data_IF_240297059110
#
_entry.id   IF_240297059110
#
_cell.length_a   1.000
_cell.length_b   1.000
_cell.length_c   1.000
_cell.angle_alpha   90.00
_cell.angle_beta   90.00
_cell.angle_gamma   90.00
#
_symmetry.space_group_name_H-M   'P 1'
#
loop_
_entity.id
_entity.type
_entity.pdbx_description
1 polymer ?
#
# COMPACT_ATOMS: atom_id res chain seq x y z
N UNK A 1 18.08 -1.35 0.59
CA UNK A 1 16.77 -2.26 0.00
C UNK A 1 16.62 -3.54 1.59
N UNK A 2 17.42 -4.65 1.18
CA UNK A 2 17.24 -5.81 2.26
C UNK A 2 16.67 -5.44 3.67
N UNK A 3 17.60 -4.15 4.24
CA UNK A 3 16.74 -3.71 5.66
C UNK A 3 15.58 -2.94 5.88
N UNK A 4 15.79 -2.49 4.72
CA UNK A 4 14.37 -1.42 4.68
C UNK A 4 13.20 -2.17 4.14
N UNK A 5 13.07 -3.79 3.52
CA UNK A 5 12.34 -4.72 3.81
C UNK A 5 11.96 -5.52 5.12
N UNK A 6 13.41 -5.84 5.83
CA UNK A 6 13.29 -6.58 6.86
C UNK A 6 12.75 -6.22 8.38
N UNK A 7 13.10 -4.82 8.27
CA UNK A 7 13.12 -4.32 9.08
C UNK A 7 13.33 -2.41 9.09
N UNK A 8 12.17 -2.19 8.57
CA UNK A 8 11.72 -1.04 8.29
C UNK A 8 11.29 0.10 8.88
N UNK A 9 10.60 -0.34 10.50
CA UNK A 9 10.63 -0.12 11.34
C UNK A 9 11.76 -0.38 12.82
N UNK A 10 12.72 -0.95 12.43
CA UNK A 10 13.97 -1.43 13.21
C UNK A 10 15.13 -0.34 13.20
N UNK A 11 16.05 0.03 13.75
CA UNK A 11 16.78 1.51 13.95
C UNK A 11 18.10 1.22 14.68
N UNK A 12 19.12 2.05 14.83
CA UNK A 12 19.91 2.30 15.64
C UNK A 12 19.41 3.44 16.36
N UNK A 13 20.24 2.71 17.94
CA UNK A 13 19.92 3.36 19.00
C UNK A 13 21.11 4.45 19.40
N UNK A 14 20.88 5.55 19.28
CA UNK A 14 21.84 6.72 19.96
C UNK A 14 21.53 7.84 21.01
N UNK A 15 21.89 7.22 22.14
CA UNK A 15 21.21 7.24 23.00
C UNK A 15 19.75 7.02 23.79
N UNK A 16 19.06 7.77 23.74
CA UNK A 16 17.73 7.40 24.15
C UNK A 16 16.86 7.66 22.61
N UNK A 17 17.64 7.97 21.78
CA UNK A 17 16.95 8.33 20.26
C UNK A 17 16.80 6.86 19.52
N UNK A 18 15.98 6.47 19.46
CA UNK A 18 16.02 5.87 17.88
C UNK A 18 15.92 6.09 16.39
N UNK A 19 16.88 6.15 15.82
CA UNK A 19 17.28 6.34 14.57
C UNK A 19 16.68 5.22 13.39
N UNK A 20 15.44 5.18 12.85
CA UNK A 20 14.66 3.91 12.41
C UNK A 20 15.71 3.99 11.10
N UNK A 21 15.52 2.57 10.29
CA UNK A 21 16.13 2.37 9.28
C UNK A 21 15.48 2.84 7.75
N UNK A 22 14.29 2.91 8.19
CA UNK A 22 13.66 3.64 6.66
C UNK A 22 13.91 5.36 6.74
N UNK A 23 14.31 5.90 7.74
CA UNK A 23 14.59 7.19 7.85
C UNK A 23 16.36 7.54 7.30
N UNK A 24 16.91 6.28 8.07
CA UNK A 24 18.79 6.34 7.71
C UNK A 24 19.28 6.19 6.28
N UNK A 25 18.51 4.95 6.16
CA UNK A 25 18.94 4.29 4.37
C UNK A 25 17.51 4.68 3.67
N UNK A 26 16.74 4.93 4.09
CA UNK A 26 15.89 5.69 2.71
C UNK A 26 16.43 7.15 2.20
N UNK A 27 17.00 8.35 2.93
CA UNK A 27 17.81 9.25 2.75
C UNK A 27 18.84 9.06 1.93
N UNK A 28 19.98 7.96 2.82
CA UNK A 28 20.86 7.69 1.99
C UNK A 28 20.44 7.21 0.43
N UNK A 29 19.75 6.73 0.13
CA UNK A 29 19.44 6.17 -1.35
C UNK A 29 19.39 7.18 -2.14
N UNK A 30 18.37 7.93 -1.43
CA UNK A 30 17.81 9.34 -1.90
C UNK A 30 19.15 10.27 -2.49
N UNK A 31 20.04 10.55 -1.40
CA UNK A 31 20.56 11.82 -1.35
C UNK A 31 21.64 10.81 -2.50
N UNK A 32 21.93 9.29 -2.61
CA UNK A 32 22.58 8.71 -4.05
C UNK A 32 22.13 9.21 -5.08
N UNK A 33 21.17 9.06 -5.31
CA UNK A 33 20.36 9.28 -6.46
C UNK A 33 20.43 10.91 -6.69
N UNK A 34 20.48 12.01 -5.83
CA UNK A 34 20.56 13.46 -6.22
C UNK A 34 22.27 13.27 -6.36
N UNK A 35 22.79 12.88 -5.59
CA UNK A 35 24.80 12.97 -6.16
C UNK A 35 24.79 12.36 -7.85
N UNK A 36 24.59 11.33 -7.93
CA UNK A 36 24.24 10.80 -9.62
C UNK A 36 23.61 11.67 -10.27
N UNK A 37 22.47 12.15 -10.32
CA UNK A 37 22.35 13.45 -10.64
C UNK A 37 22.82 14.91 -11.27
N UNK A 38 23.55 15.00 -9.66
CA UNK A 38 24.75 16.27 -10.20
C UNK A 38 25.59 15.49 -10.96
N UNK A 39 26.55 14.33 -11.21
CA UNK A 39 27.51 14.44 -11.82
C UNK A 39 27.44 13.34 -12.40
N UNK A 40 26.45 13.00 -13.52
CA UNK A 40 25.82 12.45 -14.46
C UNK A 40 24.22 12.79 -14.67
N UNK A 41 24.20 13.98 -15.15
CA UNK A 41 22.40 14.73 -15.31
C UNK A 41 21.77 13.42 -16.28
N UNK A 42 20.79 12.44 -16.14
CA UNK A 42 19.89 12.69 -16.94
C UNK A 42 18.81 12.91 -16.44
N UNK A 43 18.77 14.17 -17.35
CA UNK A 43 17.33 14.86 -17.30
C UNK A 43 16.53 14.58 -17.78
N UNK A 44 16.20 14.16 -19.19
CA UNK A 44 14.66 13.35 -19.27
C UNK A 44 14.52 11.96 -18.29
N UNK A 45 14.98 11.34 -17.94
CA UNK A 45 14.36 10.47 -16.87
C UNK A 45 14.38 10.66 -14.98
N UNK A 46 15.33 12.01 -15.10
CA UNK A 46 14.55 12.72 -13.81
C UNK A 46 12.90 13.47 -14.09
N UNK A 47 13.03 14.21 -14.67
CA UNK A 47 11.64 14.62 -15.18
C UNK A 47 10.48 13.64 -15.09
N UNK A 48 10.91 12.43 -15.79
CA UNK A 48 9.79 11.39 -15.91
C UNK A 48 9.73 10.92 -14.18
N UNK A 49 10.60 10.24 -13.54
CA UNK A 49 11.00 9.88 -12.19
C UNK A 49 10.31 11.34 -11.21
N UNK A 50 10.45 12.07 -11.44
CA UNK A 50 9.67 13.52 -10.54
C UNK A 50 8.28 13.59 -11.06
N UNK A 51 7.96 13.33 -12.42
CA UNK A 51 6.53 14.09 -12.37
C UNK A 51 5.89 12.32 -11.90
N UNK A 52 6.02 11.21 -11.67
CA UNK A 52 5.60 9.92 -11.28
C UNK A 52 5.57 10.14 -9.68
N UNK A 53 6.99 10.47 -9.42
CA UNK A 53 7.06 11.53 -7.80
C UNK A 53 5.37 11.99 -7.26
N UNK A 54 5.65 12.94 -7.87
CA UNK A 54 4.75 14.31 -7.53
C UNK A 54 3.66 13.43 -7.37
N UNK A 55 3.39 13.04 -8.33
CA UNK A 55 1.65 12.04 -7.86
C UNK A 55 1.41 11.15 -7.42
N UNK A 56 2.47 10.60 -7.42
CA UNK A 56 2.07 9.38 -6.15
C UNK A 56 2.00 9.96 -4.59
N UNK A 57 3.48 10.69 -4.54
CA UNK A 57 3.43 11.17 -3.12
C UNK A 57 2.01 12.46 -3.10
N UNK A 58 1.50 13.13 -4.13
CA UNK A 58 0.28 14.28 -4.09
C UNK A 58 -0.25 13.79 -2.36
N UNK A 59 -1.17 12.83 -2.35
CA UNK A 59 -2.17 12.20 -1.44
C UNK A 59 -1.60 12.60 -0.18
N UNK A 60 -0.24 12.49 0.06
CA UNK A 60 0.29 12.26 1.55
C UNK A 60 0.45 14.02 2.02
N UNK A 61 1.04 14.57 1.01
CA UNK A 61 1.25 16.07 1.20
C UNK A 61 -0.25 16.46 1.06
N UNK A 62 -1.03 16.35 0.69
CA UNK A 62 -3.34 16.81 0.75
C UNK A 62 -3.16 16.55 2.17
N UNK A 63 -3.26 15.04 2.29
CA UNK A 63 -3.88 14.45 3.58
C UNK A 63 -3.42 15.36 4.89
N UNK A 64 -1.39 15.72 4.52
CA UNK A 64 -1.27 16.79 5.47
C UNK A 64 -1.65 18.40 5.74
N UNK A 65 -2.10 18.80 4.21
CA UNK A 65 -2.69 20.00 3.99
C UNK A 65 -4.07 20.00 4.86
N UNK A 66 -4.72 19.38 4.61
CA UNK A 66 -5.86 19.51 5.21
C UNK A 66 -5.88 19.19 6.76
N UNK A 67 -5.25 18.84 7.38
CA UNK A 67 -4.60 18.11 8.95
C UNK A 67 -4.50 18.99 9.48
N UNK A 68 -3.29 19.85 8.52
CA UNK A 68 -2.95 21.16 9.19
C UNK A 68 -4.33 22.51 9.58
N UNK A 69 -5.21 22.55 8.49
CA UNK A 69 -6.05 23.46 8.73
C UNK A 69 -7.18 22.74 10.05
N UNK A 70 -7.50 21.27 10.23
CA UNK A 70 -7.97 20.56 11.45
C UNK A 70 -7.42 20.62 12.36
N UNK A 71 -5.97 20.42 12.44
CA UNK A 71 -5.19 20.80 13.89
C UNK A 71 -5.20 22.20 14.22
N UNK A 72 -5.53 23.49 13.43
CA UNK A 72 -5.72 24.83 13.81
C UNK A 72 -7.22 25.08 14.25
N UNK A 73 -8.24 24.54 13.57
CA UNK A 73 -9.42 24.44 14.48
C UNK A 73 -9.75 24.06 15.63
N UNK A 74 -9.06 22.44 15.45
CA UNK A 74 -9.49 21.58 17.10
C UNK A 74 -8.44 21.78 17.96
N UNK A 75 -7.74 22.72 17.92
CA UNK A 75 -6.48 23.14 18.74
C UNK A 75 -6.01 22.18 19.28
N UNK A 76 -5.64 20.86 18.40
CA UNK A 76 -5.32 19.69 18.55
C UNK A 76 -3.56 19.60 19.36
N UNK A 77 -3.82 18.57 20.05
CA UNK A 77 -2.05 18.26 20.81
C UNK A 77 -1.49 18.68 20.00
N UNK A 78 -0.03 18.81 20.49
CA UNK A 78 1.57 18.90 19.89
C UNK A 78 1.69 17.53 19.18
N UNK A 79 1.24 16.75 20.18
CA UNK A 79 2.03 15.43 20.30
C UNK A 79 0.91 14.33 18.95
N UNK A 80 -0.36 14.79 18.12
CA UNK A 80 -0.89 14.58 17.26
C UNK A 80 -0.60 14.88 16.11
N UNK A 81 -0.36 16.28 16.14
CA UNK A 81 0.45 16.84 14.80
C UNK A 81 1.40 16.13 14.59
N UNK A 82 2.99 16.04 15.78
CA UNK A 82 3.83 15.45 15.14
C UNK A 82 3.64 13.88 14.95
N UNK A 83 2.96 13.70 15.45
CA UNK A 83 2.66 11.60 14.51
C UNK A 83 2.11 11.96 13.14
N UNK A 84 1.38 12.94 12.95
CA UNK A 84 0.71 12.98 11.67
C UNK A 84 1.40 13.42 10.62
N UNK A 85 2.43 14.47 11.23
CA UNK A 85 3.97 14.59 10.05
C UNK A 85 5.16 13.78 10.08
N UNK A 86 4.85 12.95 11.17
CA UNK A 86 6.45 11.73 10.62
C UNK A 86 5.69 10.93 10.37
N UNK A 87 4.04 10.26 10.18
CA UNK A 87 3.33 9.41 9.04
C UNK A 87 3.56 9.72 7.79
N UNK A 88 3.54 11.65 7.17
CA UNK A 88 3.37 11.86 6.09
C UNK A 88 4.95 11.96 5.45
N UNK A 89 5.76 11.98 6.08
CA UNK A 89 7.10 11.48 6.05
C UNK A 89 7.43 10.45 5.43
N UNK A 90 7.18 9.70 6.79
CA UNK A 90 7.61 8.21 6.33
C UNK A 90 7.23 7.72 4.60
N UNK A 91 5.97 8.12 4.71
CA UNK A 91 5.14 7.95 2.98
C UNK A 91 6.18 8.50 2.04
N UNK A 92 6.30 9.51 2.32
CA UNK A 92 6.40 10.66 1.04
C UNK A 92 7.85 10.14 0.73
N UNK A 93 8.70 9.62 2.17
CA UNK A 93 10.22 8.87 1.92
C UNK A 93 10.05 7.57 1.04
N UNK A 94 8.99 6.97 1.55
CA UNK A 94 9.00 5.94 0.64
C UNK A 94 8.81 6.11 -0.81
N UNK A 95 7.94 6.80 -1.55
CA UNK A 95 8.04 7.19 -2.93
C UNK A 95 8.89 7.60 -3.21
N UNK A 96 9.81 8.63 -2.81
CA UNK A 96 11.39 9.25 -3.00
C UNK A 96 12.62 7.83 -3.00
N UNK A 97 12.06 7.44 -2.24
CA UNK A 97 13.35 5.65 -2.23
C UNK A 97 12.74 4.83 -3.87
N UNK A 98 11.98 4.74 -3.76
CA UNK A 98 11.26 3.87 -5.28
C UNK A 98 11.65 5.15 -6.42
N UNK A 99 11.41 6.29 -6.56
CA UNK A 99 11.98 7.28 -7.44
C UNK A 99 13.11 7.46 -7.78
N UNK A 100 13.79 7.20 -6.49
CA UNK A 100 15.65 7.42 -6.83
C UNK A 100 16.38 6.02 -7.02
N UNK A 101 15.36 4.86 -6.52
CA UNK A 101 15.65 3.50 -7.33
C UNK A 101 15.78 3.21 -8.75
N UNK A 102 14.37 3.75 -9.11
CA UNK A 102 14.43 3.97 -10.93
C UNK A 102 15.06 4.61 -11.38
N UNK A 103 15.81 5.71 -10.81
CA UNK A 103 16.29 7.06 -11.31
C UNK A 103 17.65 5.98 -11.51
N UNK A 104 18.18 5.85 -10.51
CA UNK A 104 19.40 5.13 -10.72
C UNK A 104 19.75 3.61 -11.51
N UNK A 105 19.22 2.79 -11.25
CA UNK A 105 18.95 1.68 -11.79
C UNK A 105 17.69 0.74 -12.75
N UNK A 106 16.92 2.43 -12.85
CA UNK A 106 15.60 1.77 -14.05
C UNK A 106 14.84 0.52 -13.43
N UNK A 107 14.44 0.11 -14.74
CA UNK A 107 13.93 -1.68 -14.54
C UNK A 107 14.61 -2.24 -13.66
N UNK A 108 15.66 -2.24 -13.60
CA UNK A 108 16.77 -3.32 -12.67
C UNK A 108 16.70 -2.70 -11.43
N UNK A 109 15.88 -1.80 -10.62
CA UNK A 109 15.38 -1.24 -9.72
C UNK A 109 14.32 -2.31 -9.10
N UNK A 110 13.26 -2.54 -9.61
CA UNK A 110 12.15 -3.44 -9.52
C UNK A 110 12.71 -4.46 -9.24
N UNK A 111 13.33 -5.62 -9.75
CA UNK A 111 14.28 -7.01 -9.69
C UNK A 111 14.97 -6.25 -8.15
N UNK A 112 15.93 -5.80 -8.44
CA UNK A 112 16.35 -5.49 -6.37
C UNK A 112 15.61 -5.50 -6.00
N UNK A 113 14.77 -4.58 -5.39
CA UNK A 113 13.64 -4.70 -4.63
C UNK A 113 13.03 -6.22 -4.39
N UNK A 114 12.36 -6.44 -5.64
CA UNK A 114 12.03 -7.81 -5.50
C UNK A 114 13.04 -8.79 -4.83
N UNK A 115 14.29 -9.20 -4.93
CA UNK A 115 15.00 -9.72 -4.55
C UNK A 115 15.53 -9.74 -3.20
N UNK A 116 15.60 -7.89 -2.90
CA UNK A 116 15.90 -7.74 -1.51
C UNK A 116 14.72 -8.39 -0.51
N UNK A 117 13.25 -8.05 -0.93
CA UNK A 117 12.19 -9.02 -0.41
C UNK A 117 12.51 -10.12 -0.33
N UNK A 118 12.56 -10.85 -1.12
CA UNK A 118 12.36 -12.33 -1.69
C UNK A 118 14.11 -12.76 -0.33
N UNK A 119 14.55 -12.31 -0.25
CA UNK A 119 15.83 -12.77 0.84
C UNK A 119 15.52 -12.64 1.77
N UNK A 120 15.21 -11.34 2.47
CA UNK A 120 14.38 -10.94 3.80
C UNK A 120 13.38 -11.84 4.03
N UNK A 121 12.26 -12.51 3.23
CA UNK A 121 11.53 -13.31 3.48
C UNK A 121 12.18 -14.83 3.85
N UNK A 122 12.97 -15.01 2.39
CA UNK A 122 13.87 -16.93 3.26
C UNK A 122 14.18 -16.29 3.79
N UNK A 123 15.07 -15.66 4.96
CA UNK A 123 15.65 -15.67 6.22
C UNK A 123 14.58 -15.75 6.93
N UNK A 124 13.61 -15.08 6.98
CA UNK A 124 11.89 -15.16 7.79
C UNK A 124 11.76 -16.45 8.16
N UNK A 125 11.43 -17.08 6.41
CA UNK A 125 10.99 -18.64 6.90
C UNK A 125 12.24 -19.40 7.29
N UNK A 126 13.72 -19.28 6.98
CA UNK A 126 14.45 -19.95 8.09
C UNK A 126 14.37 -20.19 9.26
N UNK A 127 14.43 -18.97 9.85
CA UNK A 127 14.11 -18.37 11.21
C UNK A 127 13.13 -19.17 11.68
N UNK A 128 11.93 -19.45 11.26
CA UNK A 128 10.66 -19.77 11.71
C UNK A 128 10.43 -21.22 11.71
N UNK A 129 10.85 -21.77 10.36
CA UNK A 129 11.42 -23.55 10.14
C UNK A 129 12.73 -23.87 11.29
N UNK A 130 13.52 -22.80 11.43
CA UNK A 130 14.86 -23.23 12.59
C UNK A 130 13.91 -23.40 14.35
N UNK A 131 13.09 -22.44 14.49
CA UNK A 131 12.10 -22.75 15.74
C UNK A 131 10.96 -23.57 15.68
N UNK A 132 10.17 -23.80 14.78
CA UNK A 132 9.26 -24.89 14.89
C UNK A 132 9.60 -26.30 14.18
N UNK A 133 10.71 -26.41 13.75
CA UNK A 133 10.85 -27.82 12.82
C UNK A 133 10.16 -27.51 11.41
N UNK A 134 10.62 -28.02 10.04
CA UNK A 134 10.53 -28.87 9.12
C UNK A 134 8.99 -28.85 8.98
N UNK A 135 8.83 -29.91 9.42
CA UNK A 135 7.67 -30.75 9.42
C UNK A 135 6.50 -29.75 10.43
N UNK A 136 6.65 -28.82 11.56
CA UNK A 136 5.16 -28.54 11.80
C UNK A 136 5.32 -27.32 11.02
N UNK A 137 6.25 -26.53 10.54
CA UNK A 137 5.98 -25.60 9.52
C UNK A 137 5.08 -25.37 8.12
N UNK A 138 4.99 -27.22 7.66
CA UNK A 138 4.38 -27.56 6.56
C UNK A 138 3.26 -28.01 7.11
N UNK A 139 3.17 -28.31 8.22
CA UNK A 139 1.70 -28.95 9.08
C UNK A 139 0.48 -27.68 8.60
N UNK A 140 1.01 -26.55 9.65
CA UNK A 140 0.91 -25.25 9.76
C UNK A 140 0.29 -24.42 8.47
N UNK A 141 1.22 -24.78 7.73
CA UNK A 141 0.96 -24.58 6.40
C UNK A 141 -0.27 -24.46 5.37
N UNK A 142 -0.02 -26.11 5.31
CA UNK A 142 -1.68 -26.77 4.97
C UNK A 142 -2.58 -26.55 5.71
N UNK A 143 -2.90 -26.37 6.97
CA UNK A 143 -3.55 -26.82 7.79
C UNK A 143 -4.30 -25.02 7.50
N UNK A 144 -3.55 -23.90 7.29
CA UNK A 144 -4.00 -22.23 6.95
C UNK A 144 -4.06 -22.88 5.66
N UNK A 145 -4.05 -23.04 4.86
CA UNK A 145 -4.87 -23.35 3.11
C UNK A 145 -5.51 -24.09 2.76
N UNK A 146 -5.75 -24.96 4.25
CA UNK A 146 -6.81 -26.17 4.12
C UNK A 146 -8.56 -25.50 4.61
N UNK A 147 -8.16 -24.86 5.69
CA UNK A 147 -8.89 -24.30 6.54
C UNK A 147 -8.95 -22.40 6.64
N UNK A 148 -9.88 -21.92 5.74
CA UNK A 148 -10.15 -20.55 5.11
C UNK A 148 -10.52 -19.60 6.33
N UNK A 149 -11.46 -20.59 7.82
CA UNK A 149 -11.84 -20.23 8.40
C UNK A 149 -11.22 -20.63 10.27
N UNK A 150 -9.88 -21.25 10.09
CA UNK A 150 -9.64 -21.50 10.82
C UNK A 150 -8.75 -20.37 11.38
N UNK A 151 -8.40 -20.61 12.89
CA UNK A 151 -6.88 -20.22 13.48
C UNK A 151 -5.79 -20.17 12.78
N UNK A 152 -4.93 -19.04 12.86
CA UNK A 152 -3.94 -18.90 11.64
C UNK A 152 -2.68 -19.72 13.18
N UNK A 153 -1.93 -20.86 12.93
CA UNK A 153 -0.88 -21.30 13.62
C UNK A 153 0.50 -20.42 14.00
N UNK A 154 1.04 -20.02 14.99
CA UNK A 154 1.97 -19.44 15.67
C UNK A 154 2.98 -19.09 14.95
N UNK A 155 3.73 -20.42 13.84
CA UNK A 155 4.86 -19.86 12.79
C UNK A 155 4.08 -19.38 11.50
N UNK A 156 3.08 -19.60 11.24
CA UNK A 156 2.05 -18.60 10.53
C UNK A 156 1.66 -17.85 10.25
N UNK A 157 1.45 -17.05 11.78
CA UNK A 157 1.34 -15.60 11.96
C UNK A 157 2.64 -15.00 12.09
N UNK A 158 3.92 -15.60 12.57
CA UNK A 158 5.33 -15.01 12.27
C UNK A 158 5.39 -14.67 10.77
N UNK A 159 5.12 -15.52 9.97
CA UNK A 159 5.54 -15.17 8.81
C UNK A 159 4.33 -14.36 8.28
N UNK A 160 2.92 -14.01 8.84
CA UNK A 160 2.47 -12.86 8.45
C UNK A 160 2.92 -11.57 8.48
N UNK A 161 3.34 -11.73 9.76
CA UNK A 161 3.85 -10.58 10.82
C UNK A 161 5.13 -9.85 9.94
N UNK A 162 5.60 -10.54 8.78
CA UNK A 162 6.39 -9.89 8.13
C UNK A 162 5.96 -8.55 7.29
N UNK A 163 4.59 -8.73 7.08
CA UNK A 163 3.72 -7.44 6.08
C UNK A 163 4.28 -7.80 4.12
N UNK A 164 5.29 -8.77 4.09
CA UNK A 164 5.91 -8.43 2.82
C UNK A 164 4.84 -9.41 1.58
N UNK A 165 3.95 -9.81 2.27
CA UNK A 165 3.08 -10.85 1.40
C UNK A 165 1.89 -9.90 0.93
N UNK A 166 1.45 -8.34 1.01
CA UNK A 166 0.91 -7.48 0.03
C UNK A 166 2.00 -7.04 -1.25
N UNK A 167 3.60 -7.15 -0.64
CA UNK A 167 4.08 -6.83 -1.59
C UNK A 167 4.43 -7.65 -2.74
N UNK A 168 4.19 -9.20 -2.08
CA UNK A 168 4.57 -10.10 -3.42
C UNK A 168 3.28 -10.06 -4.29
N UNK A 169 1.94 -9.86 -3.58
CA UNK A 169 0.81 -10.18 -4.34
C UNK A 169 0.95 -9.07 -5.33
N UNK A 170 1.18 -7.76 -5.18
CA UNK A 170 1.46 -6.77 -5.88
C UNK A 170 2.38 -6.80 -6.74
N UNK A 171 3.83 -7.41 -6.81
CA UNK A 171 4.30 -8.26 -7.99
C UNK A 171 4.12 -9.17 -8.33
N UNK A 172 3.28 -10.35 -8.08
CA UNK A 172 2.72 -11.25 -8.91
C UNK A 172 2.02 -10.37 -9.83
N UNK A 173 0.77 -9.41 -9.55
CA UNK A 173 0.10 -8.95 -10.24
C UNK A 173 0.66 -8.34 -11.53
N UNK A 174 2.01 -7.67 -11.35
CA UNK A 174 2.70 -6.61 -12.03
C UNK A 174 3.30 -7.71 -13.01
N UNK A 175 3.76 -8.39 -12.60
CA UNK A 175 4.48 -9.80 -13.40
C UNK A 175 3.40 -10.37 -14.31
N UNK A 176 2.27 -10.65 -13.87
CA UNK A 176 1.23 -11.04 -14.43
C UNK A 176 0.72 -10.35 -15.73
N UNK A 177 0.53 -8.92 -15.68
CA UNK A 177 0.04 -8.20 -16.68
C UNK A 177 1.79 -7.86 -17.15
N UNK A 178 2.75 -7.91 -16.96
CA UNK A 178 3.48 -7.78 -17.96
C UNK A 178 4.11 -9.31 -18.88
N UNK A 179 4.06 -10.26 -18.36
CA UNK A 179 3.72 -11.51 -19.18
C UNK A 179 2.61 -11.19 -20.07
N UNK A 180 1.04 -11.03 -20.20
CA UNK A 180 0.60 -11.12 -21.04
C UNK A 180 0.61 -9.73 -21.66
N UNK A 181 1.24 -8.88 -21.62
CA UNK A 181 2.34 -8.39 -22.57
C UNK A 181 3.25 -8.23 -23.70
N UNK A 182 3.38 -9.59 -23.36
CA UNK A 182 4.65 -10.19 -23.54
C UNK A 182 5.83 -9.79 -23.82
N UNK A 183 6.07 -9.97 -22.57
CA UNK A 183 7.55 -10.07 -21.46
C UNK A 183 7.96 -11.41 -21.05
N UNK A 184 8.35 -12.15 -22.00
CA UNK A 184 8.29 -13.70 -20.74
C UNK A 184 9.39 -13.67 -20.24
N UNK A 185 10.37 -12.79 -20.41
CA UNK A 185 11.22 -12.87 -19.14
C UNK A 185 11.02 -12.79 -17.96
N UNK A 186 9.32 -11.82 -17.55
CA UNK A 186 9.07 -12.32 -15.97
C UNK A 186 8.28 -13.63 -15.93
N UNK A 187 8.42 -14.60 -16.52
CA UNK A 187 7.33 -15.57 -15.80
C UNK A 187 8.27 -16.61 -14.63
N UNK A 188 9.55 -16.60 -14.19
CA UNK A 188 10.44 -16.90 -13.72
C UNK A 188 10.15 -15.78 -12.04
N UNK A 189 10.10 -14.64 -12.58
CA UNK A 189 9.52 -13.61 -11.22
C UNK A 189 8.27 -13.68 -11.20
N UNK A 190 7.36 -13.89 -11.84
CA UNK A 190 5.80 -14.26 -11.70
C UNK A 190 5.48 -15.46 -10.82
N UNK A 191 6.07 -16.85 -10.85
CA UNK A 191 6.18 -18.01 -9.85
C UNK A 191 6.96 -17.71 -8.76
N UNK A 192 7.82 -16.88 -9.10
CA UNK A 192 8.67 -16.56 -7.25
C UNK A 192 7.85 -15.52 -6.08
N UNK A 193 7.31 -15.05 -7.19
CA UNK A 193 6.13 -14.00 -6.36
C UNK A 193 5.13 -14.57 -5.71
N UNK A 194 4.56 -14.92 -6.91
CA UNK A 194 3.21 -16.54 -5.79
C UNK A 194 3.70 -17.68 -4.84
N UNK A 195 5.02 -18.24 -5.36
CA UNK A 195 5.44 -19.23 -4.22
C UNK A 195 5.80 -17.76 -2.56
N UNK A 196 6.12 -17.06 -2.47
CA UNK A 196 6.51 -15.90 -1.54
C UNK A 196 5.26 -15.81 -1.04
N UNK A 197 3.80 -14.87 -1.96
CA UNK A 197 3.04 -14.93 -1.83
C UNK A 197 2.03 -15.51 -0.91
N UNK A 198 2.04 -17.40 -1.04
CA UNK A 198 1.38 -18.19 -0.71
C UNK A 198 2.10 -18.43 0.97
N UNK A 199 3.47 -18.62 0.70
CA UNK A 199 4.03 -18.98 1.65
C UNK A 199 4.44 -17.56 3.23
N UNK A 200 4.26 -16.30 3.21
CA UNK A 200 3.21 -15.67 3.70
C UNK A 200 2.40 -15.25 3.52
N UNK A 201 1.42 -15.95 3.47
CA UNK A 201 -0.38 -15.72 2.98
C UNK A 201 -1.04 -15.17 4.77
N UNK A 202 -1.67 -14.01 3.65
CA UNK A 202 -2.99 -13.51 4.25
C UNK A 202 -4.07 -13.43 3.64
N UNK A 203 -5.04 -13.75 4.48
CA UNK A 203 -6.29 -14.42 3.80
C UNK A 203 -6.93 -12.66 2.85
N UNK A 204 -6.75 -11.35 3.63
CA UNK A 204 -7.25 -10.10 2.96
C UNK A 204 -5.99 -9.87 1.50
N UNK A 205 -5.22 -10.13 1.86
CA UNK A 205 -4.46 -10.07 0.65
C UNK A 205 -4.49 -11.21 -0.55
N UNK A 206 -5.37 -12.58 -0.50
CA UNK A 206 -5.68 -12.81 -1.59
C UNK A 206 -6.70 -12.94 -1.72
N UNK A 207 -8.04 -12.16 -1.53
CA UNK A 207 -9.08 -11.48 -1.78
C UNK A 207 -8.54 -10.40 -2.24
N UNK A 208 -7.63 -9.54 -2.28
CA UNK A 208 -7.60 -8.18 -2.78
C UNK A 208 -6.67 -8.85 -4.27
N UNK A 209 -5.94 -9.89 -4.02
CA UNK A 209 -5.52 -10.45 -5.55
C UNK A 209 -6.71 -10.90 -6.35
N UNK A 210 -7.69 -11.75 -5.88
CA UNK A 210 -8.59 -11.99 -6.51
C UNK A 210 -8.91 -11.03 -7.21
N UNK A 211 -9.79 -9.78 -6.61
CA UNK A 211 -10.52 -8.47 -7.21
C UNK A 211 -10.03 -7.92 -8.28
N UNK A 212 -8.12 -7.81 -7.94
CA UNK A 212 -8.02 -7.47 -8.74
C UNK A 212 -7.61 -8.05 -10.24
N UNK A 213 -7.58 -9.37 -10.34
CA UNK A 213 -7.69 -10.48 -11.50
C UNK A 213 -8.56 -10.11 -11.65
N UNK A 214 -9.71 -10.23 -11.39
CA UNK A 214 -11.31 -10.01 -11.78
C UNK A 214 -11.40 -8.97 -12.43
N UNK A 215 -11.09 -7.69 -11.99
CA UNK A 215 -11.00 -6.32 -12.35
C UNK A 215 -10.36 -6.55 -13.75
N UNK A 216 -8.58 -7.06 -13.57
CA UNK A 216 -8.02 -7.16 -15.15
C UNK A 216 -8.81 -7.91 -16.29
N UNK A 217 -9.67 -9.51 -16.01
CA UNK A 217 -10.38 -9.84 -16.79
C UNK A 217 -11.33 -9.03 -17.38
N UNK A 218 -12.25 -8.42 -16.88
CA UNK A 218 -13.28 -7.80 -16.99
C UNK A 218 -12.77 -6.45 -17.91
N UNK A 219 -11.33 -5.79 -17.30
CA UNK A 219 -11.29 -5.28 -18.02
C UNK A 219 -10.61 -5.00 -19.52
N UNK A 220 -10.36 -6.53 -19.67
CA UNK A 220 -10.03 -7.37 -20.83
C UNK A 220 -11.23 -7.70 -22.04
N UNK A 221 -12.15 -7.91 -21.11
CA UNK A 221 -13.58 -7.39 -22.32
C UNK A 221 -14.01 -6.37 -22.83
N UNK A 222 -13.91 -5.47 -21.44
CA UNK A 222 -14.53 -4.24 -22.19
C UNK A 222 -13.28 -3.67 -23.16
N UNK A 223 -11.61 -3.89 -23.21
CA UNK A 223 -11.09 -3.15 -24.31
C UNK A 223 -11.84 -3.46 -25.74
N UNK A 224 -12.77 -4.25 -26.02
CA UNK A 224 -13.52 -4.37 -27.70
C UNK A 224 -14.25 -3.40 -27.77
N UNK A 225 -14.91 -2.37 -26.80
CA UNK A 225 -16.19 -1.37 -26.39
C UNK A 225 -15.32 -0.02 -26.74
N UNK A 226 -15.03 0.26 -25.20
CA UNK A 226 -14.38 1.59 -25.20
C UNK A 226 -12.80 1.30 -23.97
N UNK A 227 -11.95 1.05 -23.43
CA UNK A 227 -11.44 0.78 -22.62
C UNK A 227 -11.32 1.87 -21.56
N UNK A 228 -11.10 3.33 -22.09
CA UNK A 228 -11.06 4.58 -21.98
C UNK A 228 -12.20 4.59 -20.66
N UNK A 229 -13.64 4.82 -21.43
CA UNK A 229 -14.82 4.75 -20.76
C UNK A 229 -14.87 3.65 -19.15
N UNK A 230 -14.72 2.80 -19.62
CA UNK A 230 -14.79 1.64 -18.51
C UNK A 230 -13.95 1.93 -17.10
N UNK A 231 -12.62 2.43 -17.55
CA UNK A 231 -11.87 2.89 -16.38
C UNK A 231 -11.83 4.07 -16.11
N UNK A 232 -12.52 4.86 -16.89
CA UNK A 232 -13.57 6.45 -15.81
C UNK A 232 -14.28 5.64 -14.68
N UNK A 233 -15.44 4.51 -15.46
CA UNK A 233 -16.23 4.35 -14.67
C UNK A 233 -15.74 3.70 -13.07
N UNK A 234 -14.59 2.58 -13.23
CA UNK A 234 -14.45 1.60 -12.23
C UNK A 234 -13.78 2.94 -11.22
N UNK A 235 -12.94 3.98 -11.52
CA UNK A 235 -12.34 4.72 -10.66
C UNK A 235 -13.06 5.14 -9.69
N UNK A 236 -13.98 5.62 -10.28
CA UNK A 236 -15.68 6.49 -9.51
C UNK A 236 -16.13 5.74 -9.00
N UNK A 237 -16.15 3.94 -9.31
CA UNK A 237 -17.11 2.97 -8.34
C UNK A 237 -16.04 2.93 -7.70
N UNK A 238 -14.94 2.84 -7.35
CA UNK A 238 -13.96 2.62 -5.83
C UNK A 238 -14.21 3.76 -5.19
N UNK A 239 -14.26 4.96 -5.61
CA UNK A 239 -14.64 6.12 -4.84
C UNK A 239 -15.67 5.85 -3.60
N UNK A 240 -17.13 5.45 -4.63
CA UNK A 240 -18.27 5.46 -3.60
C UNK A 240 -18.06 4.12 -2.83
N UNK A 241 -17.69 3.31 -3.33
CA UNK A 241 -17.37 1.85 -2.72
C UNK A 241 -16.84 2.11 -0.97
N UNK A 242 -15.45 3.01 -1.61
CA UNK A 242 -15.01 3.00 -0.15
C UNK A 242 -15.92 4.48 0.51
N UNK A 243 -16.82 5.10 0.23
CA UNK A 243 -17.73 6.26 1.42
C UNK A 243 -19.24 5.11 1.60
N UNK A 244 -19.24 4.20 0.58
CA UNK A 244 -20.33 3.38 1.51
C UNK A 244 -19.99 2.52 2.39
N UNK A 245 -18.13 2.08 2.25
CA UNK A 245 -17.88 1.29 3.42
C UNK A 245 -17.60 1.90 4.60
N UNK A 246 -17.34 2.98 4.84
CA UNK A 246 -17.41 4.06 5.86
C UNK A 246 -18.31 4.33 6.35
N UNK A 247 -19.68 4.77 5.66
CA UNK A 247 -20.97 4.50 5.85
C UNK A 247 -21.68 3.68 6.93
N UNK A 248 -21.48 2.44 5.86
CA UNK A 248 -22.10 0.88 6.32
C UNK A 248 -21.30 0.44 7.91
N UNK A 249 -19.91 0.55 8.63
CA UNK A 249 -18.99 0.59 9.32
C UNK A 249 -20.11 1.72 10.48
N UNK A 250 -19.99 3.11 10.20
CA UNK A 250 -21.24 4.02 11.18
C UNK A 250 -22.69 3.87 11.42
N UNK A 251 -23.18 3.31 10.89
CA UNK A 251 -24.52 2.90 11.16
C UNK A 251 -24.85 1.00 11.26
N UNK A 252 -23.49 0.82 11.62
CA UNK A 252 -23.98 -1.00 12.29
C UNK A 252 -24.28 -1.98 11.25
N UNK A 253 -24.18 -1.51 9.82
CA UNK A 253 -24.71 -2.63 8.83
C UNK A 253 -23.53 -3.74 8.75
N UNK A 254 -22.33 -2.82 8.60
CA UNK A 254 -21.23 -4.37 8.33
C UNK A 254 -21.12 -5.44 9.68
N UNK A 255 -21.68 -5.32 10.64
CA UNK A 255 -22.07 -5.93 12.02
C UNK A 255 -23.08 -7.10 11.87
N UNK A 256 -24.51 -6.45 11.03
CA UNK A 256 -25.09 -7.41 10.56
C UNK A 256 -25.20 -8.44 9.62
N UNK A 257 -24.30 -7.73 8.50
CA UNK A 257 -23.46 -8.46 7.23
C UNK A 257 -22.80 -9.38 7.70
N UNK A 258 -21.64 -9.44 8.43
CA UNK A 258 -20.78 -10.39 9.24
C UNK A 258 -21.37 -11.36 10.32
N UNK A 259 -22.45 -10.75 10.85
CA UNK A 259 -23.15 -11.80 11.94
C UNK A 259 -24.02 -12.50 11.07
N UNK A 260 -24.80 -12.25 9.83
CA UNK A 260 -25.69 -13.06 8.62
C UNK A 260 -24.67 -14.06 7.86
N UNK A 261 -23.50 -13.83 7.67
CA UNK A 261 -22.28 -14.62 6.63
C UNK A 261 -21.57 -15.01 7.64
N UNK A 262 -21.09 -15.01 8.91
CA UNK A 262 -20.56 -15.90 9.81
C UNK A 262 -19.07 -15.88 9.96
N UNK A 263 -18.48 -14.31 8.89
CA UNK A 263 -17.76 -14.03 9.30
C UNK A 263 -16.61 -13.48 10.19
N UNK A 264 -16.12 -14.39 10.47
CA UNK A 264 -14.97 -13.84 11.73
C UNK A 264 -14.25 -12.14 11.44
N UNK A 265 -14.46 -11.32 12.28
CA UNK A 265 -14.13 -10.28 11.92
C UNK A 265 -12.90 -9.93 13.07
N UNK A 266 -12.02 -10.94 13.55
CA UNK A 266 -11.33 -10.58 14.30
C UNK A 266 -11.47 -9.63 15.20
N UNK A 267 -12.25 -9.53 16.10
CA UNK A 267 -13.11 -8.40 16.82
C UNK A 267 -13.30 -7.22 16.57
N UNK A 268 -12.48 -6.92 15.27
CA UNK A 268 -12.72 -5.51 14.40
C UNK A 268 -14.29 -4.49 14.79
N UNK A 269 -15.01 -5.54 14.84
CA UNK A 269 -16.48 -4.69 15.19
C UNK A 269 -16.38 -3.94 16.43
N UNK A 270 -16.26 -4.80 17.45
CA UNK A 270 -15.96 -4.32 18.92
C UNK A 270 -14.49 -3.07 19.06
N UNK A 271 -13.98 -2.74 17.75
CA UNK A 271 -13.25 -1.82 17.69
C UNK A 271 -13.98 -0.64 17.27
N UNK A 272 -14.82 -0.83 16.10
CA UNK A 272 -15.29 0.05 14.89
C UNK A 272 -16.48 0.31 15.98
N UNK A 273 -17.18 -0.08 17.07
CA UNK A 273 -18.10 0.49 17.87
C UNK A 273 -17.43 1.63 18.65
N UNK A 274 -16.75 0.99 19.43
CA UNK A 274 -15.78 2.11 20.01
C UNK A 274 -15.16 3.29 19.42
N UNK A 275 -15.10 3.61 18.36
CA UNK A 275 -14.70 4.61 17.31
C UNK A 275 -16.06 4.92 17.05
N UNK A 276 -17.09 4.70 17.55
CA UNK A 276 -18.27 5.43 16.19
C UNK A 276 -18.81 6.66 17.21
N UNK A 277 -18.81 6.56 18.29
CA UNK A 277 -18.81 7.76 19.74
C UNK A 277 -17.97 9.00 19.22
N UNK A 278 -16.74 8.40 18.51
CA UNK A 278 -15.55 9.96 17.73
C UNK A 278 -15.88 10.77 16.78
N UNK A 279 -16.84 10.12 16.12
CA UNK A 279 -17.17 10.56 14.55
C UNK A 279 -18.46 10.72 14.21
N UNK A 280 -18.74 11.42 12.92
CA UNK A 280 -20.28 11.27 12.77
C UNK A 280 -19.88 11.15 11.18
N UNK A 281 -20.66 10.51 10.64
CA UNK A 281 -21.13 10.26 8.70
C UNK A 281 -21.35 11.71 7.92
N UNK A 282 -21.38 12.50 7.26
CA UNK A 282 -21.41 13.35 6.81
C UNK A 282 -20.67 14.67 6.03
N UNK A 283 -21.37 15.21 5.51
CA UNK A 283 -20.63 16.59 4.42
C UNK A 283 -19.86 17.63 5.76
N UNK A 284 -20.42 17.98 6.91
CA UNK A 284 -19.69 18.52 8.32
C UNK A 284 -19.02 18.50 8.98
N UNK A 285 -18.81 16.48 8.49
CA UNK A 285 -17.33 16.36 9.19
C UNK A 285 -16.23 16.97 9.31
N UNK A 286 -15.82 17.53 10.05
CA UNK A 286 -14.20 18.29 9.78
C UNK A 286 -12.60 17.30 9.90
N UNK A 287 -13.00 15.99 10.35
CA UNK A 287 -12.02 15.39 10.69
C UNK A 287 -11.26 15.67 12.40
N UNK A 288 -10.40 14.96 12.80
CA UNK A 288 -9.50 15.03 13.93
C UNK A 288 -8.16 15.11 14.03
N UNK A 289 -7.83 15.43 12.19
CA UNK A 289 -6.38 15.60 11.93
C UNK A 289 -5.14 14.12 11.83
N UNK A 290 -4.14 14.28 11.14
CA UNK A 290 -3.32 13.08 11.02
C UNK A 290 -2.78 12.38 12.32
N UNK A 291 -2.63 11.43 12.98
CA UNK A 291 -2.03 11.26 13.80
C UNK A 291 -3.13 11.26 15.17
N UNK A 292 -4.46 11.07 15.09
CA UNK A 292 -5.36 11.46 16.03
C UNK A 292 -5.31 9.77 16.33
N UNK A 293 -6.04 9.21 15.55
CA UNK A 293 -6.05 7.32 15.93
C UNK A 293 -5.21 6.76 16.60
N UNK A 294 -3.92 7.08 16.30
CA UNK A 294 -2.76 6.02 16.83
C UNK A 294 -2.39 6.97 18.01
N UNK A 295 -2.87 8.17 18.49
CA UNK A 295 -2.21 8.95 19.45
C UNK A 295 -3.11 8.38 20.85
N UNK A 296 -4.94 8.14 20.16
CA UNK A 296 -5.83 7.61 21.46
C UNK A 296 -5.43 6.51 21.77
N UNK A 297 -4.94 5.52 20.40
CA UNK A 297 -5.11 3.68 20.81
C UNK A 297 -3.84 3.81 21.49
N UNK A 298 -2.82 4.47 21.57
CA UNK A 298 -1.48 4.37 22.37
C UNK A 298 -1.60 4.83 24.06
N UNK A 299 -2.28 5.92 24.02
CA UNK A 299 -2.25 6.72 24.95
C UNK A 299 -3.69 6.09 25.87
N UNK A 300 -4.30 4.75 25.44
CA UNK A 300 -5.71 3.98 26.15
C UNK A 300 -6.63 5.64 26.27
N UNK A 301 -6.47 6.34 25.15
CA UNK A 301 -8.03 7.62 24.80
C UNK A 301 -9.24 7.57 24.77
N UNK A 302 -8.86 5.95 23.60
CA UNK A 302 -10.32 5.39 23.69
C UNK A 302 -10.30 4.00 24.61
N UNK A 303 -11.65 4.21 25.00
CA UNK A 303 -12.37 2.88 25.77
C UNK A 303 -12.38 1.75 25.13
N UNK A 304 -11.98 0.99 24.24
CA UNK A 304 -12.11 -0.20 23.19
C UNK A 304 -12.36 -1.16 24.26
N UNK A 305 -13.23 -2.25 24.17
CA UNK A 305 -13.42 -3.32 24.80
C UNK A 305 -12.04 -4.47 24.68
N UNK A 306 -11.47 -4.02 23.25
CA UNK A 306 -10.06 -4.65 23.12
C UNK A 306 -8.71 -3.65 22.99
N UNK A 307 -7.72 -4.47 23.34
CA UNK A 307 -6.18 -3.97 23.86
C UNK A 307 -5.88 -3.76 22.13
N UNK A 308 -5.95 -2.83 21.44
CA UNK A 308 -5.44 -3.04 19.82
C UNK A 308 -4.27 -1.54 19.93
N UNK A 309 -3.17 -1.63 18.56
CA UNK A 309 -1.83 -1.05 19.13
C UNK A 309 -2.45 0.37 17.57
N UNK A 310 -3.02 -0.55 16.54
CA UNK A 310 -3.22 -0.03 15.51
C UNK A 310 -4.61 -0.15 15.22
N UNK A 311 -5.51 0.54 14.36
CA UNK A 311 -6.83 -0.07 13.43
C UNK A 311 -6.20 -0.28 12.15
N UNK A 312 -6.58 -1.50 12.03
CA UNK A 312 -6.43 -2.37 10.77
C UNK A 312 -7.62 -1.74 9.50
N UNK A 313 -7.69 -0.81 9.05
CA UNK A 313 -8.90 -0.30 8.47
C UNK A 313 -7.73 1.18 7.92
N UNK A 314 -7.61 1.35 7.08
CA UNK A 314 -6.98 2.40 6.24
C UNK A 314 -8.28 3.48 6.06
N UNK A 315 -9.34 3.17 5.55
CA UNK A 315 -10.45 4.01 4.81
C UNK A 315 -10.86 4.43 6.24
N UNK A 316 -11.54 3.88 7.18
CA UNK A 316 -12.02 4.21 8.31
C UNK A 316 -11.19 5.22 8.60
N UNK A 317 -9.48 4.93 8.78
CA UNK A 317 -8.75 6.00 9.60
C UNK A 317 -8.73 7.11 8.99
N UNK A 318 -8.50 7.56 7.44
CA UNK A 318 -8.07 8.45 6.86
C UNK A 318 -9.72 9.13 6.83
N UNK A 319 -10.92 8.54 7.39
CA UNK A 319 -12.37 9.59 6.92
C UNK A 319 -11.72 10.09 8.28
N UNK A 320 -11.84 9.20 9.30
CA UNK A 320 -11.94 9.84 10.84
C UNK A 320 -10.95 10.84 10.97
N UNK A 321 -9.64 10.92 10.59
CA UNK A 321 -8.49 11.96 10.49
C UNK A 321 -8.53 13.18 9.85
N UNK A 322 -9.37 12.42 8.01
CA UNK A 322 -9.57 14.04 7.34
C UNK A 322 -10.80 14.35 7.11
N UNK A 323 -11.66 13.94 7.85
CA UNK A 323 -12.95 14.54 7.77
C UNK A 323 -13.54 14.04 6.61
N UNK A 324 -14.66 14.32 6.00
CA UNK A 324 -15.89 14.02 4.91
C UNK A 324 -15.18 14.63 3.53
N UNK A 325 -15.06 15.97 3.70
CA UNK A 325 -14.59 16.55 2.60
C UNK A 325 -12.41 16.08 2.13
N UNK A 326 -11.94 16.11 3.50
CA UNK A 326 -10.44 15.61 3.31
C UNK A 326 -10.92 14.42 2.64
N UNK A 327 -11.35 13.17 3.21
CA UNK A 327 -11.56 11.91 2.66
C UNK A 327 -11.92 11.69 0.95
N UNK A 328 -12.94 12.32 1.17
CA UNK A 328 -13.19 12.53 -0.24
C UNK A 328 -12.17 13.05 -1.55
N UNK A 329 -11.68 13.75 -0.86
CA UNK A 329 -10.46 14.62 -1.59
C UNK A 329 -9.34 13.60 -1.92
N UNK A 330 -8.77 13.02 -1.16
CA UNK A 330 -8.03 11.76 -0.71
C UNK A 330 -8.14 10.81 -1.31
N UNK A 331 -9.90 10.28 -1.83
CA UNK A 331 -9.66 9.13 -2.25
C UNK A 331 -9.79 9.46 -3.93
N UNK A 332 -10.42 10.56 -4.17
CA UNK A 332 -10.21 10.99 -5.65
C UNK A 332 -8.51 11.09 -5.86
N UNK A 333 -7.56 11.41 -5.02
CA UNK A 333 -6.11 11.62 -5.63
C UNK A 333 -5.72 10.04 -5.88
N UNK A 334 -6.05 9.23 -4.89
CA UNK A 334 -5.72 8.15 -4.42
C UNK A 334 -5.69 7.25 -5.60
N UNK A 335 -7.23 7.39 -6.24
CA UNK A 335 -7.58 6.40 -7.16
C UNK A 335 -8.12 7.23 -8.31
N UNK A 336 -8.48 8.04 -8.56
CA UNK A 336 -8.84 8.92 -9.60
C UNK A 336 -7.60 9.22 -10.07
N UNK A 337 -6.66 9.95 -9.76
CA UNK A 337 -5.52 10.70 -9.66
C UNK A 337 -4.31 9.83 -10.40
N UNK A 338 -4.38 9.62 -10.01
CA UNK A 338 -3.23 7.78 -9.81
C UNK A 338 -3.88 7.30 -11.58
N UNK A 339 -4.87 6.70 -11.61
CA UNK A 339 -5.05 6.10 -12.69
C UNK A 339 -5.60 6.79 -13.76
N UNK A 340 -5.85 8.54 -13.73
CA UNK A 340 -5.74 9.39 -14.44
C UNK A 340 -3.96 9.68 -15.16
N UNK A 341 -3.15 9.74 -14.05
CA UNK A 341 -1.87 9.99 -14.64
C UNK A 341 -1.58 8.95 -15.23
N UNK A 342 -1.24 7.83 -15.24
CA UNK A 342 -0.96 6.92 -16.46
C UNK A 342 -1.96 6.57 -17.75
N UNK A 343 -3.15 6.77 -17.63
CA UNK A 343 -4.05 7.05 -18.69
C UNK A 343 -3.56 7.57 -19.89
N UNK A 344 -3.94 9.07 -19.32
CA UNK A 344 -3.34 10.22 -20.34
C UNK A 344 -2.08 10.11 -20.76
N UNK A 345 -1.21 8.85 -20.99
CA UNK A 345 -0.48 8.34 -21.77
C UNK A 345 -0.36 6.94 -22.82
N UNK A 346 -1.60 5.78 -22.19
CA UNK A 346 -1.48 4.72 -22.66
C UNK A 346 -3.16 4.75 -21.50
N UNK A 347 -4.32 4.05 -22.26
CA UNK A 347 -5.52 3.38 -21.82
C UNK A 347 -4.89 1.60 -21.11
N UNK A 348 -3.73 1.49 -21.57
CA UNK A 348 -3.69 -0.10 -21.17
C UNK A 348 -2.47 -0.14 -20.03
N UNK A 349 -1.96 1.10 -20.02
CA UNK A 349 -1.43 1.58 -18.41
C UNK A 349 -2.17 2.28 -17.14
N UNK A 350 -3.62 2.61 -18.23
CA UNK A 350 -4.00 3.04 -17.08
C UNK A 350 -4.96 1.40 -16.52
N UNK A 351 -5.38 1.09 -17.48
CA UNK A 351 -6.04 -0.35 -16.65
C UNK A 351 -5.10 -1.19 -16.07
N UNK A 352 -3.73 -0.88 -16.46
CA UNK A 352 -2.98 -2.07 -14.97
C UNK A 352 -2.47 -1.26 -13.99
N UNK A 353 -2.34 0.24 -14.15
CA UNK A 353 -2.69 1.25 -12.61
C UNK A 353 -4.05 0.96 -11.92
N UNK A 354 -5.16 0.85 -12.66
CA UNK A 354 -6.33 0.43 -11.63
C UNK A 354 -6.11 -1.04 -11.16
N UNK A 355 -5.83 -2.01 -11.68
CA UNK A 355 -5.97 -3.16 -11.37
C UNK A 355 -4.80 -3.22 -9.98
N UNK A 356 -3.54 -2.35 -10.11
CA UNK A 356 -2.82 -2.06 -8.77
C UNK A 356 -3.64 -1.38 -7.98
N UNK A 357 -4.20 -0.54 -7.69
CA UNK A 357 -5.25 0.38 -7.13
C UNK A 357 -6.26 -0.29 -6.39
N UNK A 358 -6.63 -0.97 -6.98
CA UNK A 358 -7.67 -2.47 -6.71
C UNK A 358 -7.06 -3.40 -5.93
N UNK A 359 -6.09 -3.58 -6.07
CA UNK A 359 -5.20 -4.56 -5.14
C UNK A 359 -4.89 -3.97 -3.56
N UNK A 360 -4.62 -2.60 -3.66
CA UNK A 360 -4.16 -2.01 -2.52
C UNK A 360 -5.52 -1.49 -1.71
N UNK A 361 -6.59 -0.82 -2.86
CA UNK A 361 -7.83 -0.85 -2.29
C UNK A 361 -8.54 -2.00 -1.50
N UNK A 362 -8.08 -3.03 -1.68
CA UNK A 362 -8.69 -4.22 -1.37
C UNK A 362 -8.18 -4.23 0.29
N UNK A 363 -6.75 -4.16 0.19
CA UNK A 363 -5.98 -4.49 1.37
C UNK A 363 -6.48 -2.97 2.55
N UNK A 364 -6.69 -1.62 2.11
CA UNK A 364 -6.80 -0.99 3.28
C UNK A 364 -8.16 -1.19 3.48
N UNK A 365 -9.31 -1.64 3.29
CA UNK A 365 -10.68 -2.34 3.87
C UNK A 365 -10.29 -3.01 5.07
N UNK A 366 -9.37 -3.46 5.11
CA UNK A 366 -8.86 -4.92 6.57
C UNK A 366 -7.58 -4.72 6.91
N UNK A 367 -6.80 -3.78 6.72
CA UNK A 367 -5.44 -3.80 7.36
C UNK A 367 -4.90 -2.47 7.16
N UNK A 368 -3.58 -1.88 7.83
CA UNK A 368 -2.92 -0.83 7.62
C UNK A 368 -1.97 -0.74 6.57
N UNK A 369 -2.34 -1.31 5.44
CA UNK A 369 -1.22 -1.25 4.55
C UNK A 369 -0.91 0.32 3.70
N UNK A 370 -1.66 1.03 4.00
CA UNK A 370 -1.24 2.76 3.53
C UNK A 370 -0.31 2.82 4.67
N UNK A 371 0.07 2.56 5.75
CA UNK A 371 1.37 2.81 6.25
C UNK A 371 2.43 1.74 6.76
N UNK A 372 2.42 1.16 5.71
CA UNK A 372 3.34 0.05 5.83
C UNK A 372 4.45 0.61 4.50
N UNK A 373 5.83 0.92 5.00
CA UNK A 373 7.02 1.62 4.61
C UNK A 373 7.07 0.55 3.11
N UNK A 374 7.59 -1.05 2.93
CA UNK A 374 7.69 -2.00 1.94
C UNK A 374 6.79 -1.95 1.03
N UNK A 375 5.36 -1.63 1.63
CA UNK A 375 4.53 -1.76 1.04
C UNK A 375 4.29 -0.47 -0.27
N UNK A 376 4.58 0.45 0.56
CA UNK A 376 4.42 2.04 0.05
C UNK A 376 5.86 2.30 -1.19
N UNK A 377 6.71 1.45 -0.79
CA UNK A 377 7.89 1.43 -1.45
C UNK A 377 7.45 0.42 -2.89
N UNK A 378 7.08 -0.19 -2.90
CA UNK A 378 6.73 -1.49 -3.78
C UNK A 378 5.65 -1.30 -4.60
N UNK A 379 4.49 -0.10 -3.90
CA UNK A 379 3.57 0.63 -4.96
C UNK A 379 4.30 1.27 -5.91
N UNK A 380 4.56 2.37 -5.19
CA UNK A 380 5.52 3.29 -6.06
C UNK A 380 6.55 2.84 -7.01
N UNK A 381 7.38 1.96 -6.88
CA UNK A 381 7.69 1.56 -7.89
C UNK A 381 7.34 0.88 -9.18
N UNK A 382 6.59 -0.16 -8.67
CA UNK A 382 5.58 -1.07 -9.62
C UNK A 382 4.69 0.22 -11.00
N UNK A 383 3.86 0.72 -9.62
CA UNK A 383 3.50 1.87 -11.04
C UNK A 383 4.32 2.71 -11.79
N UNK A 384 5.71 3.28 -11.18
CA UNK A 384 5.99 4.31 -11.65
C UNK A 384 6.84 3.60 -12.44
N UNK A 385 7.04 2.36 -12.37
CA UNK A 385 8.79 1.42 -13.59
C UNK A 385 7.84 0.75 -14.45
N UNK A 386 6.75 0.44 -14.61
CA UNK A 386 5.77 -0.02 -15.45
C UNK A 386 6.20 0.98 -16.88
N UNK A 387 6.33 2.02 -16.61
CA UNK A 387 5.89 2.86 -17.45
C UNK A 387 7.60 3.64 -18.05
N UNK A 388 8.64 3.36 -16.88
CA UNK A 388 9.81 3.58 -17.12
C UNK A 388 10.50 3.06 -18.46
N UNK A 389 10.16 1.80 -18.46
CA UNK A 389 10.69 1.42 -19.93
C UNK A 389 9.80 1.83 -21.35
N UNK A 390 9.15 1.63 -21.36
CA UNK A 390 7.91 2.73 -22.61
C UNK A 390 8.40 3.92 -22.91
N UNK A 391 8.57 4.82 -21.88
CA UNK A 391 8.65 5.68 -22.20
C UNK A 391 10.11 6.56 -23.13
N UNK A 392 11.53 5.45 -22.50
CA UNK A 392 12.69 5.95 -23.26
C UNK A 392 12.99 4.85 -24.46
N UNK A 393 11.84 4.13 -24.74
CA UNK A 393 11.95 3.19 -26.28
C UNK A 393 10.89 4.00 -26.87
N UNK A 394 10.37 4.95 -26.11
CA UNK A 394 9.59 5.64 -27.60
C UNK A 394 10.17 7.27 -27.65
N UNK A 395 11.13 7.84 -26.91
CA UNK A 395 11.92 8.87 -27.32
C UNK A 395 12.99 8.61 -28.23
N UNK A 396 13.25 7.31 -28.01
CA UNK A 396 14.64 6.43 -28.63
C UNK A 396 14.13 6.74 -30.52
N UNK A 397 13.32 6.35 -30.49
CA UNK A 397 12.45 6.42 -31.72
C UNK A 397 11.94 7.43 -32.64
N UNK A 398 12.15 8.33 -32.21
CA UNK A 398 11.45 9.42 -32.68
C UNK A 398 12.97 10.75 -32.57
N UNK A 399 14.26 10.37 -31.69
CA UNK A 399 15.52 11.10 -32.50
C UNK A 399 15.75 10.60 -33.64
N UNK A 400 15.66 9.15 -34.08
CA UNK A 400 16.62 8.63 -35.46
C UNK A 400 15.46 9.02 -36.43
N UNK A 401 14.41 8.99 -37.13
CA UNK A 401 13.54 9.63 -37.87
C UNK A 401 13.89 10.94 -38.18
#
# INVERSE_FOLDING_TARGET
MFYLMKFPDGGIKVGKITIMYCYLLGLAIIFMGAVSFLFRPQVERMLLVGRYGLGLAFPYFFSVFISMIVWVIDWSEPNIMRRGIFYAVYQVIAVLVAMATLYLFGEKGILLNFGAMALANTITMLEVIRSGGVAEFFRQFIELMMSFAGQTGDLMIRMEGTNLTYSFGAFFVFFLLTVTARKKRYWFYMALSLFFFLVSFKRSALLALVFSLMLGLLLKLFRRIDLKFALNICEWVLVVIALLYVWMIRDGWLDVLTAETGVNTNARNLMYDGLAAYYSFGPFYLGKGLGWITRMLQTGGLKLAVEVTDLHNDFLRQYIELGFVGYLLWLISMNVGRVRMFQKKNAELGAMALCMSVFWFCTYLTENTYNLFSANITMALLMAGWHFEDGIQTEKRHTWG
#
